data_IF_345902068745
#
_entry.id   IF_345902068745
#
_cell.length_a   1.000
_cell.length_b   1.000
_cell.length_c   1.000
_cell.angle_alpha   90.00
_cell.angle_beta   90.00
_cell.angle_gamma   90.00
#
_symmetry.space_group_name_H-M   'P 1'
#
loop_
_entity.id
_entity.type
_entity.pdbx_description
1 polymer ?
#
# COMPACT_ATOMS: atom_id res chain seq x y z
N UNK A 1 -17.48 -13.45 -68.32
CA UNK A 1 -17.09 -12.01 -67.77
C UNK A 1 -18.04 -11.80 -66.58
N UNK A 2 -17.81 -12.00 -65.29
CA UNK A 2 -18.97 -12.43 -64.00
C UNK A 2 -18.68 -11.35 -63.28
N UNK A 3 -20.00 -10.33 -62.99
CA UNK A 3 -20.11 -9.24 -62.39
C UNK A 3 -20.53 -9.35 -61.07
N UNK A 4 -20.05 -9.78 -60.26
CA UNK A 4 -20.42 -10.33 -59.01
C UNK A 4 -21.07 -8.71 -57.86
N UNK A 5 -22.17 -8.26 -57.87
CA UNK A 5 -23.24 -7.89 -56.85
C UNK A 5 -22.38 -8.18 -55.39
N UNK A 6 -22.19 -7.69 -54.24
CA UNK A 6 -22.08 -7.78 -53.41
C UNK A 6 -23.13 -7.29 -52.39
N UNK A 7 -24.15 -7.93 -51.51
CA UNK A 7 -25.13 -6.91 -50.67
C UNK A 7 -24.73 -6.09 -49.59
N UNK A 8 -25.76 -5.46 -48.64
CA UNK A 8 -25.67 -4.35 -48.02
C UNK A 8 -25.19 -4.89 -46.64
N UNK A 9 -24.23 -3.54 -46.13
CA UNK A 9 -23.84 -3.87 -44.57
C UNK A 9 -24.63 -3.70 -43.59
N UNK A 10 -24.84 -4.89 -42.71
CA UNK A 10 -25.40 -5.00 -41.43
C UNK A 10 -24.35 -4.78 -40.50
N UNK A 11 -25.17 -3.71 -39.94
CA UNK A 11 -24.25 -3.00 -38.28
C UNK A 11 -25.15 -3.69 -37.18
N UNK A 12 -23.28 -4.57 -37.04
CA UNK A 12 -24.11 -5.38 -35.74
C UNK A 12 -23.49 -4.58 -34.38
N UNK A 13 -24.37 -3.85 -33.79
CA UNK A 13 -23.91 -3.19 -32.80
C UNK A 13 -23.38 -4.40 -31.27
N UNK A 14 -22.48 -4.95 -31.26
CA UNK A 14 -21.81 -5.53 -30.32
C UNK A 14 -21.29 -4.67 -29.30
N UNK A 15 -22.15 -4.59 -28.23
CA UNK A 15 -22.06 -3.82 -26.64
C UNK A 15 -20.58 -4.52 -26.47
N UNK A 16 -19.63 -4.03 -26.79
CA UNK A 16 -18.42 -4.72 -26.12
C UNK A 16 -18.37 -3.76 -24.36
N UNK A 17 -19.09 -4.65 -23.92
CA UNK A 17 -18.50 -4.58 -21.99
C UNK A 17 -17.41 -4.82 -22.33
N UNK A 18 -16.96 -3.20 -21.78
CA UNK A 18 -15.64 -3.35 -21.04
C UNK A 18 -15.23 -3.58 -19.91
N UNK A 19 -14.98 -4.85 -19.93
CA UNK A 19 -14.54 -5.37 -18.20
C UNK A 19 -13.48 -4.40 -17.54
N UNK A 20 -14.23 -3.60 -16.88
CA UNK A 20 -13.63 -3.02 -16.00
C UNK A 20 -12.54 -3.56 -15.24
N UNK A 21 -11.13 -3.03 -15.33
CA UNK A 21 -10.17 -3.82 -14.40
C UNK A 21 -10.54 -3.21 -12.91
N UNK A 22 -10.95 -4.32 -12.24
CA UNK A 22 -10.89 -3.91 -10.86
C UNK A 22 -9.59 -3.74 -10.02
N UNK A 23 -9.31 -2.60 -9.15
CA UNK A 23 -8.63 -2.13 -8.84
C UNK A 23 -7.95 -3.14 -7.64
N UNK A 24 -6.59 -3.23 -7.94
CA UNK A 24 -5.73 -4.12 -6.95
C UNK A 24 -5.61 -3.04 -5.85
N UNK A 25 -6.18 -3.75 -4.84
CA UNK A 25 -5.52 -2.55 -3.48
C UNK A 25 -4.84 -2.46 -2.64
N UNK A 26 -3.84 -2.86 -2.70
CA UNK A 26 -2.36 -2.69 -2.45
C UNK A 26 -1.64 -1.45 -1.94
N UNK A 27 -2.15 -0.16 -3.59
CA UNK A 27 -1.32 1.06 -2.89
C UNK A 27 -2.72 2.37 -3.46
N UNK A 28 -3.52 2.30 -2.53
CA UNK A 28 -4.56 3.58 -2.81
C UNK A 28 -3.34 5.28 -3.29
N UNK A 29 -3.75 5.71 -4.76
CA UNK A 29 -2.91 6.69 -4.26
C UNK A 29 -3.90 7.82 -3.71
N UNK A 30 -3.44 8.73 -2.36
CA UNK A 30 -4.03 9.29 -1.74
C UNK A 30 -3.91 10.92 -2.45
N UNK A 31 -4.64 11.38 -2.54
CA UNK A 31 -4.53 13.09 -2.44
C UNK A 31 -3.34 14.46 -2.85
N UNK A 32 -3.01 14.59 -4.59
CA UNK A 32 -2.08 15.86 -4.19
C UNK A 32 -1.89 16.63 -3.79
N UNK A 33 -1.88 16.89 -1.74
CA UNK A 33 -1.53 17.76 -1.38
C UNK A 33 -0.48 18.58 -1.54
N UNK A 34 -0.57 19.90 -2.13
CA UNK A 34 1.03 20.90 -2.15
C UNK A 34 2.04 20.42 -1.42
N UNK A 35 2.71 19.75 -1.62
CA UNK A 35 4.10 19.27 -0.65
C UNK A 35 5.30 20.01 -0.84
N UNK A 36 5.77 20.63 -1.92
CA UNK A 36 6.75 21.42 -1.93
C UNK A 36 6.38 22.44 -2.32
N UNK A 37 6.83 23.52 -1.14
CA UNK A 37 6.91 24.70 -1.20
C UNK A 37 8.42 25.16 -1.18
N UNK A 38 8.19 26.45 -2.15
CA UNK A 38 10.26 27.28 -1.99
C UNK A 38 10.31 27.99 -1.90
N UNK A 39 10.50 29.19 -1.70
CA UNK A 39 11.02 30.55 -1.82
C UNK A 39 12.46 30.95 -2.92
N UNK A 40 12.23 31.52 -3.31
CA UNK A 40 13.26 31.39 -4.29
C UNK A 40 13.41 33.10 -4.59
N UNK A 41 14.95 33.73 -4.95
CA UNK A 41 14.69 35.01 -4.97
C UNK A 41 14.58 35.04 -6.62
N UNK A 42 14.39 36.58 -6.96
CA UNK A 42 14.34 36.90 -8.61
C UNK A 42 14.79 38.12 -8.62
N UNK A 43 15.10 38.54 -9.69
CA UNK A 43 14.73 39.99 -10.34
C UNK A 43 13.94 40.99 -10.07
N UNK A 44 12.77 40.50 -9.84
CA UNK A 44 11.41 40.96 -9.34
C UNK A 44 11.05 41.08 -7.94
N UNK A 45 11.70 40.37 -6.92
CA UNK A 45 11.59 40.03 -5.68
C UNK A 45 11.50 38.62 -5.46
N UNK A 46 11.00 38.43 -4.26
CA UNK A 46 10.60 36.84 -3.79
C UNK A 46 9.18 36.29 -4.34
N UNK A 47 9.61 35.18 -4.55
CA UNK A 47 8.58 34.75 -5.16
C UNK A 47 8.37 32.73 -4.37
N UNK A 48 6.67 32.82 -4.14
CA UNK A 48 7.01 31.70 -3.70
C UNK A 48 6.03 30.42 -4.58
N UNK A 49 7.03 29.30 -5.35
CA UNK A 49 6.75 28.39 -5.90
C UNK A 49 5.95 27.40 -5.45
N UNK A 50 4.66 26.59 -5.58
CA UNK A 50 4.16 26.24 -5.03
C UNK A 50 3.84 24.44 -6.06
N UNK A 51 4.32 23.54 -5.98
CA UNK A 51 4.18 22.43 -6.64
C UNK A 51 3.28 21.52 -6.16
N UNK A 52 1.63 20.76 -6.64
CA UNK A 52 1.42 19.79 -6.88
C UNK A 52 2.11 18.16 -6.92
N UNK A 53 2.32 17.08 -5.62
CA UNK A 53 2.85 16.11 -6.09
C UNK A 53 2.05 14.70 -5.63
N UNK A 54 1.89 13.99 -6.08
CA UNK A 54 0.98 12.64 -5.86
C UNK A 54 2.58 11.43 -4.88
N UNK A 55 1.77 10.85 -4.26
CA UNK A 55 2.53 9.57 -3.53
C UNK A 55 1.67 8.80 -3.46
N UNK A 56 2.48 7.76 -3.68
CA UNK A 56 1.44 6.42 -2.73
C UNK A 56 1.99 5.76 -1.65
N UNK A 57 0.27 5.47 -1.24
CA UNK A 57 0.36 5.18 0.36
C UNK A 57 -0.24 3.45 0.82
N UNK A 58 0.56 3.07 1.53
CA UNK A 58 0.11 1.64 2.27
C UNK A 58 -1.29 1.96 2.56
N UNK A 59 -2.58 1.26 2.48
CA UNK A 59 -3.77 0.95 3.01
C UNK A 59 -3.91 0.09 4.35
N UNK A 60 -4.37 1.04 5.15
CA UNK A 60 -4.54 0.28 6.11
C UNK A 60 -5.65 -1.07 6.74
N UNK A 61 -4.40 -2.13 5.97
CA UNK A 61 -5.19 -3.45 5.71
C UNK A 61 -4.84 -4.46 6.61
N UNK A 62 -5.37 -5.56 7.36
CA UNK A 62 -4.78 -6.81 7.86
C UNK A 62 -4.09 -7.34 6.81
N UNK A 63 -3.15 -8.10 7.48
CA UNK A 63 -2.16 -8.54 6.37
C UNK A 63 -2.79 -9.70 5.91
N UNK A 64 -3.23 -10.59 6.26
CA UNK A 64 -3.97 -11.81 5.62
C UNK A 64 -4.74 -11.24 4.29
N UNK A 65 -5.82 -9.82 4.58
CA UNK A 65 -6.71 -9.31 3.43
C UNK A 65 -5.66 -8.94 2.50
N UNK A 66 -4.39 -8.20 2.97
CA UNK A 66 -3.07 -7.76 1.91
C UNK A 66 -2.67 -8.68 1.26
N UNK A 67 -2.54 -9.95 1.95
CA UNK A 67 -2.15 -10.97 0.85
C UNK A 67 -2.97 -11.75 0.02
N UNK A 68 -4.06 -11.89 0.44
CA UNK A 68 -5.55 -12.28 -0.39
C UNK A 68 -5.27 -11.30 -1.42
N UNK A 69 -5.61 -9.62 -1.58
CA UNK A 69 -5.06 -8.78 -2.77
C UNK A 69 -4.04 -8.97 -3.28
N UNK A 70 -3.30 -9.09 -3.04
CA UNK A 70 -1.56 -9.01 -3.24
C UNK A 70 -1.71 -10.39 -4.40
N UNK A 71 -1.76 -11.83 -3.84
CA UNK A 71 -2.09 -12.69 -4.53
C UNK A 71 -2.90 -13.41 -5.23
N UNK A 72 -4.32 -12.44 -4.96
CA UNK A 72 -5.35 -13.14 -5.62
C UNK A 72 -5.73 -14.59 -5.52
N UNK A 73 -5.64 -15.07 -4.39
CA UNK A 73 -5.80 -16.10 -3.79
C UNK A 73 -7.09 -16.54 -2.93
N UNK A 74 -7.74 -17.49 -2.61
CA UNK A 74 -8.57 -18.20 -1.62
C UNK A 74 -7.69 -17.97 -0.17
N UNK A 75 -8.33 -17.52 1.26
CA UNK A 75 -7.77 -17.64 2.21
C UNK A 75 -7.70 -19.01 2.86
N UNK A 76 -8.21 -20.11 1.78
CA UNK A 76 -8.19 -21.28 2.32
C UNK A 76 -7.54 -22.19 1.54
N UNK A 77 -6.85 -21.59 0.76
CA UNK A 77 -5.90 -22.03 -0.34
C UNK A 77 -4.28 -22.14 1.07
N UNK A 78 -3.50 -23.12 1.12
CA UNK A 78 -2.10 -22.68 1.17
C UNK A 78 -0.98 -22.33 0.25
N UNK A 79 -0.29 -21.03 1.01
CA UNK A 79 0.56 -20.62 0.13
C UNK A 79 1.61 -21.19 -0.54
N UNK A 80 1.83 -21.10 -1.81
CA UNK A 80 2.62 -21.62 -2.64
C UNK A 80 4.18 -20.94 -2.08
N UNK A 81 5.40 -21.67 -2.33
CA UNK A 81 6.95 -21.20 -2.09
C UNK A 81 6.83 -19.99 -2.99
N UNK A 82 6.29 -20.09 -3.93
CA UNK A 82 6.52 -18.92 -4.96
C UNK A 82 5.69 -17.65 -4.14
N UNK A 83 4.50 -17.74 -3.67
CA UNK A 83 3.50 -16.67 -3.38
C UNK A 83 4.30 -16.07 -2.11
N UNK A 84 5.05 -17.42 -1.58
CA UNK A 84 5.79 -17.11 -0.11
C UNK A 84 6.83 -15.79 -0.50
N UNK A 85 7.75 -16.37 -1.53
CA UNK A 85 8.81 -15.39 -2.14
C UNK A 85 8.41 -14.02 -2.48
N UNK A 86 7.20 -13.72 -3.31
CA UNK A 86 6.14 -12.89 -3.96
C UNK A 86 6.00 -11.85 -2.38
N UNK A 87 5.15 -12.62 -1.38
CA UNK A 87 4.83 -11.99 -0.29
C UNK A 87 5.66 -11.18 1.03
N UNK A 88 6.99 -12.01 0.91
CA UNK A 88 8.12 -11.67 1.38
C UNK A 88 9.08 -10.49 0.72
N UNK A 89 8.68 -10.38 -0.44
CA UNK A 89 9.54 -9.02 -1.07
C UNK A 89 8.52 -8.18 -0.92
N UNK A 90 6.97 -8.27 -0.78
CA UNK A 90 6.27 -6.45 -0.59
C UNK A 90 6.52 -6.85 0.83
N UNK A 91 6.24 -7.49 2.01
CA UNK A 91 5.97 -6.69 3.30
C UNK A 91 7.28 -6.32 3.78
N UNK A 92 8.30 -6.97 3.35
CA UNK A 92 9.72 -6.54 3.62
C UNK A 92 10.20 -4.65 3.78
N UNK A 93 9.99 -4.24 5.21
CA UNK A 93 10.48 -2.73 5.53
C UNK A 93 9.06 -2.51 5.68
N UNK A 94 7.68 -3.11 5.73
CA UNK A 94 6.73 -2.49 5.96
C UNK A 94 6.31 -2.29 7.46
N UNK A 95 5.97 -1.45 8.26
CA UNK A 95 5.94 -1.78 9.76
C UNK A 95 4.11 -2.39 9.65
N UNK A 96 3.94 -2.99 10.84
CA UNK A 96 2.44 -3.69 11.01
C UNK A 96 2.35 -3.35 12.40
N UNK A 97 0.64 -3.17 13.24
CA UNK A 97 0.55 -2.77 14.34
C UNK A 97 0.06 -4.50 14.72
N UNK A 98 -0.11 -4.62 15.89
CA UNK A 98 -0.18 -6.26 16.59
C UNK A 98 -2.04 -6.07 17.14
N UNK A 99 -2.89 -6.61 16.81
CA UNK A 99 -4.27 -6.65 17.38
C UNK A 99 -4.70 -7.21 18.17
N UNK A 100 -3.97 -8.52 18.89
CA UNK A 100 -4.19 -9.48 19.91
C UNK A 100 -4.04 -8.76 21.01
N UNK A 101 -3.34 -7.97 21.46
CA UNK A 101 -2.79 -6.83 22.91
C UNK A 101 -3.85 -6.17 22.86
N UNK A 102 -5.12 -6.77 22.77
CA UNK A 102 -6.10 -5.47 23.04
C UNK A 102 -5.84 -3.73 22.67
N UNK A 103 -5.71 -2.74 23.82
CA UNK A 103 -5.67 -1.71 23.41
C UNK A 103 -3.96 -1.18 23.45
N UNK A 104 -2.81 -2.03 23.61
CA UNK A 104 -1.81 -1.98 23.71
C UNK A 104 -1.49 -2.38 22.18
N UNK A 105 -1.23 -1.35 21.15
CA UNK A 105 -1.04 -1.27 19.68
C UNK A 105 0.24 -1.24 19.24
N UNK A 106 1.20 -2.36 19.78
CA UNK A 106 2.71 -2.44 19.84
C UNK A 106 2.71 -2.88 17.68
N UNK A 107 3.90 -1.66 17.55
CA UNK A 107 4.42 -1.36 15.88
C UNK A 107 5.39 -2.58 16.14
N UNK A 108 5.58 -3.23 14.75
CA UNK A 108 6.89 -3.97 14.43
C UNK A 108 7.21 -3.65 12.62
N UNK A 109 8.09 -3.75 12.83
CA UNK A 109 8.80 -3.48 11.54
C UNK A 109 9.21 -5.01 10.80
N UNK A 110 8.82 -5.42 9.81
CA UNK A 110 8.30 -6.95 8.96
C UNK A 110 10.23 -6.90 8.39
N UNK A 111 11.18 -8.14 8.91
CA UNK A 111 12.08 -8.36 8.05
C UNK A 111 12.12 -9.38 7.32
N UNK A 112 10.65 -10.26 7.56
CA UNK A 112 10.58 -11.55 6.35
C UNK A 112 9.41 -12.33 6.32
N UNK A 113 9.24 -13.39 6.35
CA UNK A 113 8.17 -14.24 6.44
C UNK A 113 8.81 -15.99 6.83
N UNK A 114 8.41 -16.63 7.57
CA UNK A 114 8.82 -17.68 8.02
C UNK A 114 8.79 -18.73 6.58
N UNK A 115 9.83 -19.60 6.50
CA UNK A 115 9.90 -21.04 5.46
C UNK A 115 8.66 -21.82 6.15
N UNK A 116 8.65 -22.07 7.14
CA UNK A 116 7.34 -22.81 7.48
C UNK A 116 6.31 -22.48 7.56
N UNK A 117 4.95 -23.30 7.70
CA UNK A 117 3.72 -22.70 7.62
C UNK A 117 3.65 -22.34 9.24
N UNK A 118 3.17 -21.71 9.91
CA UNK A 118 2.46 -21.75 11.19
C UNK A 118 2.09 -22.56 12.12
N UNK A 119 1.62 -23.66 11.86
CA UNK A 119 1.15 -25.38 12.49
C UNK A 119 2.30 -25.62 12.94
N UNK A 120 3.56 -25.62 12.72
CA UNK A 120 5.03 -26.30 12.70
C UNK A 120 6.22 -25.35 13.37
N UNK A 121 5.98 -24.58 12.98
CA UNK A 121 6.71 -23.27 13.87
C UNK A 121 6.90 -23.18 15.48
N UNK A 122 8.08 -23.42 15.59
CA UNK A 122 8.43 -23.23 17.07
C UNK A 122 9.44 -22.29 17.52
N UNK A 123 9.27 -22.20 18.79
CA UNK A 123 10.73 -20.77 18.83
C UNK A 123 10.89 -20.90 20.21
N UNK A 124 12.34 -20.50 20.78
CA UNK A 124 12.93 -20.54 22.22
C UNK A 124 11.57 -19.77 23.07
N UNK A 125 11.45 -19.95 24.16
CA UNK A 125 10.30 -19.45 25.21
C UNK A 125 11.42 -18.70 26.00
N UNK A 126 13.07 -19.67 26.25
CA UNK A 126 14.05 -18.73 27.30
C UNK A 126 14.86 -19.03 27.04
N UNK A 127 16.03 -18.74 27.92
CA UNK A 127 17.18 -19.02 27.71
C UNK A 127 17.76 -20.40 28.36
N UNK A 128 16.43 -21.46 28.63
CA UNK A 128 16.95 -22.55 28.92
C UNK A 128 16.42 -23.38 27.66
N UNK A 129 16.25 -22.48 26.33
CA UNK A 129 16.47 -23.76 25.55
C UNK A 129 14.71 -24.43 24.93
N UNK A 130 13.77 -24.49 26.04
CA UNK A 130 12.96 -25.07 25.68
C UNK A 130 12.19 -24.42 24.58
N UNK A 131 11.81 -25.13 23.40
CA UNK A 131 10.64 -24.61 22.40
C UNK A 131 9.26 -24.89 22.09
N UNK A 132 8.66 -23.99 22.03
CA UNK A 132 7.22 -23.95 22.18
C UNK A 132 6.41 -23.69 20.46
N UNK A 133 5.71 -24.20 19.89
CA UNK A 133 5.03 -23.94 19.10
C UNK A 133 4.36 -22.31 18.97
N UNK A 134 4.51 -21.60 18.26
CA UNK A 134 3.61 -20.17 18.24
C UNK A 134 2.11 -20.52 18.58
N UNK A 135 1.38 -21.36 17.51
CA UNK A 135 -0.07 -21.17 17.89
C UNK A 135 -0.73 -21.77 19.59
N UNK A 136 0.69 -22.50 19.91
CA UNK A 136 0.58 -22.73 21.37
C UNK A 136 0.43 -21.59 22.42
N UNK A 137 1.39 -20.97 22.13
CA UNK A 137 1.74 -19.65 23.12
C UNK A 137 0.57 -18.26 22.55
N UNK A 138 -0.21 -18.22 21.51
CA UNK A 138 -0.76 -17.28 21.08
C UNK A 138 -2.62 -17.82 21.97
N UNK A 139 -2.27 -19.12 21.38
CA UNK A 139 -3.42 -19.80 22.72
C UNK A 139 -3.75 -19.59 24.22
N UNK A 140 -2.45 -20.16 24.55
CA UNK A 140 -2.21 -20.22 26.44
C UNK A 140 -1.70 -18.68 26.61
N UNK A 141 -1.37 -17.76 26.04
CA UNK A 141 -0.97 -16.62 26.68
C UNK A 141 -2.30 -15.08 26.12
N UNK A 142 -2.91 -15.43 25.00
CA UNK A 142 -3.85 -14.05 24.74
C UNK A 142 -4.99 -14.64 24.38
N UNK A 143 -5.58 -16.29 24.54
CA UNK A 143 -6.61 -16.62 24.17
C UNK A 143 -6.94 -16.35 22.70
N UNK A 144 -6.30 -16.44 21.85
CA UNK A 144 -6.38 -16.48 20.50
C UNK A 144 -6.07 -17.56 19.72
N UNK A 145 -6.99 -18.09 19.03
CA UNK A 145 -6.99 -19.34 17.86
C UNK A 145 -6.69 -19.26 16.84
N UNK A 146 -5.35 -19.29 16.45
CA UNK A 146 -5.26 -18.85 15.15
C UNK A 146 -5.97 -19.91 14.13
N UNK A 147 -6.72 -19.25 12.78
CA UNK A 147 -7.59 -20.11 11.97
C UNK A 147 -6.56 -20.36 11.03
N UNK A 148 -5.48 -19.63 10.46
CA UNK A 148 -4.97 -20.06 8.98
C UNK A 148 -3.26 -21.00 9.41
N UNK A 149 -3.50 -21.82 9.88
CA UNK A 149 -2.36 -22.60 10.52
C UNK A 149 -1.11 -22.87 9.45
N UNK A 150 -2.32 -23.28 8.39
CA UNK A 150 -1.73 -23.65 6.82
C UNK A 150 -0.47 -22.52 6.46
N UNK A 151 -0.32 -21.25 6.79
CA UNK A 151 -0.17 -20.05 6.23
C UNK A 151 1.05 -19.76 6.99
N UNK A 152 2.10 -18.81 6.48
CA UNK A 152 3.64 -18.71 7.21
C UNK A 152 3.07 -17.64 8.32
N UNK A 153 3.92 -17.42 8.99
CA UNK A 153 4.49 -15.92 10.26
C UNK A 153 4.89 -15.06 9.38
N UNK A 154 4.65 -14.67 9.59
CA UNK A 154 5.57 -13.11 9.78
C UNK A 154 6.63 -12.73 10.70
N UNK A 155 7.91 -12.44 9.97
CA UNK A 155 9.28 -12.15 11.02
C UNK A 155 9.39 -10.75 11.18
N UNK A 156 9.41 -10.51 12.60
CA UNK A 156 10.38 -9.33 12.69
C UNK A 156 11.46 -9.43 13.84
N UNK A 157 12.14 -8.00 14.64
CA UNK A 157 12.78 -8.34 15.67
C UNK A 157 14.43 -8.36 14.99
N UNK A 158 15.47 -9.08 15.47
CA UNK A 158 16.46 -8.73 15.33
C UNK A 158 17.39 -10.17 14.59
N UNK A 159 17.97 -10.89 14.17
CA UNK A 159 18.00 -12.60 13.61
C UNK A 159 18.48 -13.13 14.95
N UNK A 160 19.12 -12.32 15.75
CA UNK A 160 19.61 -12.97 17.45
C UNK A 160 18.29 -13.54 17.94
N UNK A 161 17.34 -12.75 17.78
CA UNK A 161 15.77 -12.42 18.87
C UNK A 161 14.48 -11.91 17.90
N UNK A 162 14.62 -13.46 17.01
CA UNK A 162 13.34 -13.06 15.72
C UNK A 162 11.69 -13.15 16.44
N UNK A 163 11.04 -12.15 16.13
CA UNK A 163 10.13 -12.69 17.10
C UNK A 163 8.70 -13.01 15.69
N UNK A 164 8.18 -13.76 15.84
CA UNK A 164 6.99 -14.54 15.23
C UNK A 164 5.88 -14.02 15.12
N UNK A 165 5.27 -13.45 14.66
CA UNK A 165 3.93 -12.83 14.45
C UNK A 165 2.62 -13.54 13.25
N UNK A 166 1.51 -13.94 13.50
CA UNK A 166 1.18 -15.04 12.67
C UNK A 166 0.12 -13.82 12.12
N UNK A 167 -0.58 -13.94 11.13
CA UNK A 167 -0.89 -12.81 9.74
C UNK A 167 -1.99 -11.96 10.37
N UNK A 168 -2.83 -13.11 10.52
CA UNK A 168 -4.29 -12.81 11.52
C UNK A 168 -4.15 -11.92 12.32
N UNK A 169 -3.10 -11.57 13.14
CA UNK A 169 -2.92 -10.58 14.79
C UNK A 169 -2.26 -9.59 13.43
N UNK A 170 -1.63 -9.24 12.53
CA UNK A 170 -1.41 -8.03 12.16
C UNK A 170 -2.30 -6.88 11.29
N UNK A 171 -2.09 -5.85 11.10
CA UNK A 171 -2.76 -4.65 10.42
C UNK A 171 -1.56 -4.04 10.08
N UNK A 172 -1.38 -3.57 8.60
CA UNK A 172 -0.57 -2.66 8.31
C UNK A 172 -1.20 -1.25 8.79
N UNK A 173 0.03 -0.43 9.32
CA UNK A 173 0.06 0.60 9.69
C UNK A 173 -0.25 2.28 8.71
N UNK A 174 -1.28 2.47 8.90
CA UNK A 174 -1.00 3.89 7.97
C UNK A 174 -0.61 5.01 7.62
N UNK A 175 -0.77 5.53 6.84
CA UNK A 175 0.42 6.97 6.40
C UNK A 175 1.94 6.52 6.21
N UNK A 176 1.89 5.32 5.70
CA UNK A 176 3.31 4.61 5.25
C UNK A 176 3.18 4.74 3.62
N UNK A 177 4.40 5.72 3.20
CA UNK A 177 4.77 5.67 2.00
C UNK A 177 5.20 4.23 0.95
N UNK A 178 4.53 4.03 0.08
CA UNK A 178 4.77 2.88 -0.61
C UNK A 178 5.83 3.42 -1.50
N UNK A 179 7.18 2.73 -1.10
CA UNK A 179 8.28 2.86 -1.84
C UNK A 179 9.07 1.46 -2.76
N UNK A 180 7.97 1.39 -2.92
CA UNK A 180 7.88 -0.47 -3.65
C UNK A 180 7.74 0.00 -5.31
N UNK A 181 8.27 -0.97 -6.90
CA UNK A 181 7.81 -0.55 -7.96
C UNK A 181 6.47 -0.65 -7.77
N UNK A 182 5.59 0.00 -8.53
CA UNK A 182 4.41 0.27 -8.41
C UNK A 182 4.07 -0.79 -9.82
N UNK A 183 2.68 -1.75 -9.81
CA UNK A 183 2.47 -2.29 -11.35
C UNK A 183 1.95 -1.57 -12.10
N UNK A 184 2.36 -2.07 -13.68
CA UNK A 184 1.64 -0.98 -14.55
C UNK A 184 0.07 -0.37 -14.26
N UNK A 185 -0.89 -1.49 -13.71
CA UNK A 185 -2.32 -1.11 -13.93
C UNK A 185 -2.40 0.22 -12.63
N UNK A 186 -1.76 0.12 -11.32
CA UNK A 186 -1.49 0.74 -10.69
C UNK A 186 -0.62 2.30 -10.46
N UNK A 187 0.03 2.42 -11.70
CA UNK A 187 0.95 3.01 -12.21
C UNK A 187 -0.31 4.14 -12.69
N UNK A 188 -0.94 3.38 -13.75
CA UNK A 188 -2.37 3.72 -14.26
C UNK A 188 -3.48 4.81 -13.86
N UNK A 189 -3.84 3.70 -12.71
CA UNK A 189 -4.55 4.44 -11.63
C UNK A 189 -4.16 5.40 -10.91
N UNK A 190 -2.90 5.83 -10.61
CA UNK A 190 -2.35 7.08 -9.68
C UNK A 190 -2.23 7.92 -11.32
N UNK A 191 -1.66 7.55 -12.14
CA UNK A 191 -1.35 8.61 -13.53
C UNK A 191 -3.09 9.65 -13.59
N UNK A 192 -4.07 8.33 -13.81
CA UNK A 192 -5.52 8.31 -13.98
C UNK A 192 -6.19 9.79 -12.54
N UNK A 193 -5.85 9.49 -11.54
CA UNK A 193 -6.19 9.57 -10.05
C UNK A 193 -4.99 11.34 -10.39
N UNK A 194 -4.10 11.53 -10.42
CA UNK A 194 -3.04 12.61 -10.73
C UNK A 194 -3.00 13.33 -12.06
N UNK A 195 -4.01 13.21 -12.88
CA UNK A 195 -4.16 13.63 -14.71
C UNK A 195 -5.25 14.86 -14.16
N UNK A 196 -4.63 16.12 -13.93
CA UNK A 196 -5.63 16.94 -14.28
C UNK A 196 -5.13 18.31 -15.50
N UNK A 197 -6.36 18.57 -16.30
CA UNK A 197 -5.52 18.67 -17.73
C UNK A 197 -5.45 20.21 -17.11
N UNK A 198 -4.30 20.15 -18.49
CA UNK A 198 -3.49 21.63 -18.52
C UNK A 198 -3.79 22.75 -18.08
N UNK A 199 -5.65 23.33 -18.57
CA UNK A 199 -5.52 24.60 -18.12
C UNK A 199 -6.49 24.26 -16.58
N UNK A 200 -7.11 23.16 -16.30
CA UNK A 200 -7.22 23.08 -14.64
C UNK A 200 -6.14 23.19 -13.89
N UNK A 201 -5.25 22.83 -14.41
CA UNK A 201 -3.97 22.88 -13.47
C UNK A 201 -3.19 24.45 -13.34
N UNK A 202 -3.39 24.94 -14.56
CA UNK A 202 -3.52 26.66 -14.39
C UNK A 202 -4.27 27.24 -13.14
N UNK A 203 -5.47 26.50 -13.10
CA UNK A 203 -6.33 26.94 -12.02
C UNK A 203 -6.32 27.19 -10.58
N UNK A 204 -5.71 26.27 -10.44
CA UNK A 204 -5.36 25.09 -9.00
C UNK A 204 -4.17 25.42 -8.70
N UNK A 205 -3.16 26.13 -9.76
CA UNK A 205 -1.96 26.82 -9.57
C UNK A 205 -2.00 28.17 -9.15
N UNK A 206 -3.19 28.80 -9.44
CA UNK A 206 -3.32 30.42 -9.26
C UNK A 206 -4.00 30.59 -8.49
N UNK A 207 -4.21 29.59 -7.80
CA UNK A 207 -4.83 29.95 -6.01
C UNK A 207 -3.43 30.05 -5.50
N UNK A 208 -2.17 30.71 -5.61
CA UNK A 208 -1.51 31.20 -5.71
C UNK A 208 -1.53 32.77 -5.78
N UNK A 209 -2.44 33.47 -4.59
CA UNK A 209 -2.28 34.81 -4.71
C UNK A 209 -1.00 35.22 -4.77
N UNK A 210 -0.74 36.23 -5.57
CA UNK A 210 -0.18 37.70 -5.84
C UNK A 210 -0.20 38.27 -4.35
N UNK A 211 0.20 37.72 -3.33
CA UNK A 211 0.25 37.96 -2.47
C UNK A 211 1.62 38.85 -2.50
N UNK A 212 1.80 40.21 -3.55
CA UNK A 212 2.57 41.25 -3.38
C UNK A 212 2.88 41.64 -1.98
N UNK A 213 3.48 41.23 -0.86
CA UNK A 213 4.37 41.83 0.49
C UNK A 213 4.73 43.01 0.33
N UNK A 214 4.32 43.85 -0.68
CA UNK A 214 4.34 45.43 -0.71
C UNK A 214 3.18 45.91 -1.13
N UNK A 215 1.84 46.55 0.08
CA UNK A 215 0.87 47.15 0.05
C UNK A 215 0.62 47.77 1.40
N UNK A 216 1.83 47.66 2.30
CA UNK A 216 1.22 47.88 3.90
C UNK A 216 2.42 48.80 3.96
N UNK A 217 3.47 49.72 3.72
CA UNK A 217 4.13 50.58 4.43
C UNK A 217 3.71 51.98 3.99
N UNK A 218 3.02 52.02 4.67
CA UNK A 218 2.85 53.90 4.77
C UNK A 218 2.15 54.02 6.39
N UNK A 219 2.75 54.51 6.51
CA UNK A 219 2.74 55.43 8.27
C UNK A 219 1.63 54.98 9.12
N UNK A 220 2.59 54.82 10.60
CA UNK A 220 1.80 55.72 11.42
C UNK A 220 3.25 55.67 12.61
N UNK A 221 3.45 57.32 13.08
CA UNK A 221 4.36 57.51 14.23
C UNK A 221 5.52 57.26 14.06
#
# INVERSE_FOLDING_TARGET
MSSSGRPAECYGSSSQQRDQPQPTPTARAYVPTPVVAALAVTHMGLSLNIDMSATSFYEPLQVVDFARQYLNIDLNRALTDRDRISLKKALRGVKVEVTHMGDCRRRYKITGVTSAPLRELTFPIDESGDEMHVTRYFEEKYQFRCRHVSWPCLQAGSDSRPIYLPMEVCKIVEGQRFSKKLNKDQVTAILRATWERPLQRENNSIVSRRASVLDDIQFRS
#
